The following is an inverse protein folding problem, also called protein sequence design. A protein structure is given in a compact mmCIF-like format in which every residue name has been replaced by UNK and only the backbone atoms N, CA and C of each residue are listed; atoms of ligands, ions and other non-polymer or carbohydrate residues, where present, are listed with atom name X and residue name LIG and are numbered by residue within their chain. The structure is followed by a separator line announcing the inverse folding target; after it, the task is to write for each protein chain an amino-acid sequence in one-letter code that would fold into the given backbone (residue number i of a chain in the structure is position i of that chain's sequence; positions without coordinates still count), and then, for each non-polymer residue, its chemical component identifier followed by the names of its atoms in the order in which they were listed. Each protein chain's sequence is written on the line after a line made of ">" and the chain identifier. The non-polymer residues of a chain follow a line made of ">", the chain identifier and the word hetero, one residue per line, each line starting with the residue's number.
data_IF_536891911377
#
_entry.id   IF_536891911377
#
_cell.length_a   1.000
_cell.length_b   1.000
_cell.length_c   1.000
_cell.angle_alpha   90.00
_cell.angle_beta   90.00
_cell.angle_gamma   90.00
#
_symmetry.space_group_name_H-M   'P 1'
#
loop_
_entity.id
_entity.type
_entity.pdbx_description
1 polymer ?
#
# COMPACT_ATOMS: atom_id res chain seq x y z
N UNK A 1 -1.84 20.65 -0.25
CA UNK A 1 -0.80 18.67 0.23
C UNK A 1 -0.27 18.68 -0.38
N UNK A 2 0.95 17.66 -0.67
CA UNK A 2 1.66 17.41 -0.94
C UNK A 2 1.38 15.62 -2.22
N UNK A 3 2.03 16.30 -3.82
CA UNK A 3 1.52 15.61 -4.42
C UNK A 3 1.28 13.79 -3.92
N UNK A 4 0.81 13.15 -4.37
CA UNK A 4 0.45 11.48 -3.91
C UNK A 4 0.27 10.67 -5.31
N UNK A 5 1.14 9.79 -4.72
CA UNK A 5 1.43 8.63 -5.57
C UNK A 5 0.51 7.58 -5.17
N UNK A 6 -0.42 6.83 -6.43
CA UNK A 6 -1.10 5.66 -5.94
C UNK A 6 -0.01 4.64 -6.23
N UNK A 7 -0.48 3.65 -5.02
CA UNK A 7 0.35 2.21 -5.09
C UNK A 7 -0.61 1.64 -5.33
N UNK A 8 0.01 0.67 -5.85
CA UNK A 8 -0.99 -0.97 -6.15
C UNK A 8 -0.03 -1.62 -5.40
N UNK A 9 -0.14 -2.92 -4.45
CA UNK A 9 0.87 -4.14 -4.15
C UNK A 9 0.11 -5.59 -4.82
N UNK A 10 1.14 -6.06 -5.03
CA UNK A 10 0.99 -7.62 -5.69
C UNK A 10 1.20 -8.78 -4.86
N UNK A 11 0.22 -9.65 -4.20
CA UNK A 11 0.72 -10.63 -3.23
C UNK A 11 0.67 -9.58 -1.56
N UNK A 12 -0.54 -10.50 -0.90
CA UNK A 12 -0.87 -9.79 0.37
C UNK A 12 -0.70 -10.70 1.34
N UNK A 13 0.38 -11.42 0.96
CA UNK A 13 1.57 -12.29 2.46
C UNK A 13 2.33 -11.45 3.47
N UNK A 14 2.96 -12.30 3.74
CA UNK A 14 3.64 -11.29 5.06
C UNK A 14 4.71 -9.75 4.40
N UNK A 15 4.94 -10.23 3.07
CA UNK A 15 5.68 -8.82 2.63
C UNK A 15 5.01 -7.93 2.09
N UNK A 16 3.89 -8.49 1.48
CA UNK A 16 2.61 -7.60 0.95
C UNK A 16 1.80 -6.78 2.09
N UNK A 17 1.89 -7.23 3.31
CA UNK A 17 1.61 -6.23 4.48
C UNK A 17 2.36 -5.69 4.97
N UNK A 18 3.35 -5.62 5.41
CA UNK A 18 4.66 -4.82 5.61
C UNK A 18 4.78 -3.64 4.84
N UNK A 19 4.80 -4.01 3.31
CA UNK A 19 5.13 -3.07 2.22
C UNK A 19 3.53 -1.89 2.44
N UNK A 20 1.97 -2.43 2.65
CA UNK A 20 0.94 -1.87 2.61
C UNK A 20 1.33 -0.76 3.59
N UNK A 21 1.76 -1.57 5.19
CA UNK A 21 1.90 -0.28 6.12
C UNK A 21 2.60 0.48 5.69
N UNK A 22 4.51 -0.11 5.87
CA UNK A 22 5.07 1.09 5.47
C UNK A 22 5.00 2.32 4.10
N UNK A 23 4.14 1.96 3.13
CA UNK A 23 3.82 2.96 2.27
C UNK A 23 2.42 4.06 2.98
N UNK A 24 1.82 3.39 3.46
CA UNK A 24 0.85 3.84 4.67
C UNK A 24 1.60 5.01 5.81
N UNK A 25 2.81 4.80 6.35
CA UNK A 25 3.28 5.08 7.60
C UNK A 25 4.27 6.21 6.92
N UNK A 26 5.25 5.99 5.55
CA UNK A 26 6.58 6.70 5.18
C UNK A 26 6.21 8.12 4.97
N UNK A 27 5.18 8.55 4.33
CA UNK A 27 4.99 10.44 4.35
C UNK A 27 4.43 10.92 5.62
N UNK A 28 4.04 9.89 6.49
CA UNK A 28 4.19 10.59 8.39
C UNK A 28 5.41 10.90 9.13
N UNK A 29 6.34 9.57 8.86
CA UNK A 29 7.72 9.52 10.08
C UNK A 29 8.81 10.56 9.31
N UNK A 30 8.82 10.52 7.61
CA UNK A 30 10.05 11.09 7.40
C UNK A 30 9.52 11.97 6.21
N UNK A 31 8.23 12.73 6.26
CA UNK A 31 8.09 14.07 5.83
C UNK A 31 8.33 14.09 3.92
N UNK A 32 7.79 12.85 3.51
CA UNK A 32 8.32 13.03 2.06
C UNK A 32 8.20 13.96 0.99
N UNK A 33 8.62 13.83 -0.05
CA UNK A 33 8.57 14.96 -0.98
C UNK A 33 6.87 14.91 -1.54
N UNK A 34 6.90 13.33 -1.86
CA UNK A 34 5.18 13.01 -1.83
C UNK A 34 4.89 12.11 -1.32
N UNK A 35 3.64 12.02 -1.15
CA UNK A 35 3.13 11.47 -0.21
C UNK A 35 2.48 9.83 -0.69
N UNK A 36 2.53 9.06 -0.24
CA UNK A 36 1.70 7.59 -1.03
C UNK A 36 0.54 6.77 -0.30
N UNK A 37 -0.38 6.76 -1.74
CA UNK A 37 -1.47 6.18 -0.72
C UNK A 37 -1.57 5.00 -1.52
N UNK A 38 -2.47 4.22 -0.82
CA UNK A 38 -2.49 2.72 -1.23
C UNK A 38 -3.90 2.67 -2.06
N UNK A 39 -3.83 2.23 -3.17
CA UNK A 39 -5.13 2.85 -4.32
C UNK A 39 -5.59 0.77 -4.56
N UNK A 40 -4.75 -0.02 -4.84
CA UNK A 40 -4.89 -1.16 -4.68
C UNK A 40 -3.98 -2.49 -4.48
N UNK A 41 -5.00 -3.40 -3.87
CA UNK A 41 -4.11 -4.81 -3.73
C UNK A 41 -4.85 -5.93 -4.79
N UNK A 42 -3.65 -6.77 -4.75
CA UNK A 42 -3.37 -8.32 -5.75
C UNK A 42 -3.31 -8.95 -5.66
N UNK A 43 -4.48 -10.20 -5.67
CA UNK A 43 -4.02 -11.57 -4.78
C UNK A 43 -4.23 -12.59 -5.91
N UNK A 44 -3.62 -13.94 -5.63
CA UNK A 44 -4.05 -15.02 -6.61
C UNK A 44 -5.70 -15.23 -7.08
N UNK A 45 -6.27 -14.77 -6.03
CA UNK A 45 -7.82 -14.41 -6.81
C UNK A 45 -8.42 -13.31 -5.46
N UNK A 46 -9.72 -12.97 -6.41
CA UNK A 46 -10.60 -11.78 -5.82
C UNK A 46 -10.83 -12.14 -4.51
N UNK A 47 -11.06 -13.46 -4.28
CA UNK A 47 -11.32 -13.55 -2.72
C UNK A 47 -10.56 -13.04 -1.40
N UNK A 48 -8.84 -14.07 -2.26
CA UNK A 48 -8.04 -13.89 -1.61
C UNK A 48 -7.52 -11.82 -0.99
N UNK A 49 -7.64 -11.32 -2.55
CA UNK A 49 -7.30 -9.68 -1.93
C UNK A 49 -8.18 -8.85 -1.35
N UNK A 50 -9.69 -9.78 -1.55
CA UNK A 50 -10.80 -8.51 -1.15
C UNK A 50 -10.98 -8.84 0.91
N UNK A 51 -10.08 -10.18 1.40
CA UNK A 51 -10.07 -10.61 2.58
C UNK A 51 -8.41 -9.70 3.03
N UNK A 52 -7.81 -8.78 2.30
CA UNK A 52 -6.45 -8.27 2.87
C UNK A 52 -6.43 -6.93 2.53
N UNK A 53 -8.00 -6.18 1.81
CA UNK A 53 -8.11 -4.74 0.87
C UNK A 53 -8.92 -4.25 2.86
#
# INVERSE_FOLDING_TARGET
>A
MPQSIGIGVVGTGIMGAAHAMAFRSAPTIFETALSAQLEVVADVNLSAAQKAA
#
